data_IF_799811187500
#
_entry.id   IF_799811187500
#
_cell.length_a   1.000
_cell.length_b   1.000
_cell.length_c   1.000
_cell.angle_alpha   90.00
_cell.angle_beta   90.00
_cell.angle_gamma   90.00
#
_symmetry.space_group_name_H-M   'P 1'
#
loop_
_entity.id
_entity.type
_entity.pdbx_description
1 polymer ?
#
# COMPACT_ATOMS: atom_id res chain seq x y z
N UNK A 1 -20.44 -18.99 12.32
CA UNK A 1 -18.94 -19.20 11.90
C UNK A 1 -19.33 -18.50 10.40
N UNK A 2 -18.08 -17.65 9.84
CA UNK A 2 -18.62 -16.75 8.57
C UNK A 2 -17.55 -18.14 7.76
N UNK A 3 -18.05 -19.03 7.21
CA UNK A 3 -17.50 -19.86 6.09
C UNK A 3 -16.88 -18.65 5.11
N UNK A 4 -15.33 -18.49 5.09
CA UNK A 4 -14.78 -17.90 3.98
C UNK A 4 -14.62 -18.51 2.68
N UNK A 5 -15.26 -17.91 1.94
CA UNK A 5 -15.35 -18.29 0.58
C UNK A 5 -14.43 -17.70 -0.47
N UNK A 6 -12.85 -18.56 -1.03
CA UNK A 6 -12.25 -18.15 -1.47
C UNK A 6 -12.88 -18.05 -3.15
N UNK A 7 -12.34 -17.10 -3.89
CA UNK A 7 -12.46 -16.82 -5.46
C UNK A 7 -11.56 -17.07 -5.98
N UNK A 8 -11.12 -18.20 -6.87
CA UNK A 8 -9.73 -18.42 -6.92
C UNK A 8 -10.30 -18.45 -8.97
N UNK A 9 -9.04 -17.47 -9.67
CA UNK A 9 -9.56 -17.58 -11.04
C UNK A 9 -8.02 -18.74 -11.61
N UNK A 10 -8.94 -19.27 -12.44
CA UNK A 10 -7.85 -20.47 -13.16
C UNK A 10 -8.10 -19.71 -14.52
N UNK A 11 -6.36 -19.66 -15.13
CA UNK A 11 -6.61 -19.51 -16.34
C UNK A 11 -7.05 -21.25 -17.36
N UNK A 12 -6.65 -22.04 -16.67
CA UNK A 12 -7.38 -23.40 -17.17
C UNK A 12 -7.50 -24.55 -16.12
N UNK A 13 -8.62 -24.56 -16.06
CA UNK A 13 -9.91 -25.10 -15.30
C UNK A 13 -9.90 -26.56 -15.01
N UNK A 14 -9.73 -26.60 -16.24
CA UNK A 14 -8.95 -28.26 -16.60
C UNK A 14 -7.71 -28.71 -16.38
N UNK A 15 -6.87 -28.14 -15.63
CA UNK A 15 -6.16 -28.81 -14.86
C UNK A 15 -5.90 -29.45 -14.05
N UNK A 16 -5.79 -30.90 -13.90
CA UNK A 16 -6.09 -31.50 -12.52
C UNK A 16 -5.22 -31.70 -11.66
N UNK A 17 -4.08 -31.16 -11.82
CA UNK A 17 -2.96 -30.81 -10.62
C UNK A 17 -3.00 -29.07 -10.00
N UNK A 18 -3.61 -28.48 -10.57
CA UNK A 18 -4.73 -27.23 -10.43
C UNK A 18 -5.44 -27.50 -9.24
N UNK A 19 -6.06 -28.08 -9.30
CA UNK A 19 -7.32 -28.66 -8.63
C UNK A 19 -7.07 -29.33 -7.56
N UNK A 20 -6.33 -30.62 -7.61
CA UNK A 20 -6.00 -31.06 -6.61
C UNK A 20 -4.93 -30.44 -5.81
N UNK A 21 -4.26 -29.19 -6.09
CA UNK A 21 -3.45 -28.12 -4.96
C UNK A 21 -4.51 -27.65 -4.78
N UNK A 22 -5.97 -27.12 -4.95
CA UNK A 22 -6.72 -25.98 -4.52
C UNK A 22 -7.36 -27.42 -3.33
N UNK A 23 -7.98 -28.77 -3.70
CA UNK A 23 -8.60 -29.49 -2.99
C UNK A 23 -7.84 -29.45 -1.44
N UNK A 24 -6.31 -29.68 -1.67
CA UNK A 24 -5.42 -30.02 -0.72
C UNK A 24 -5.32 -28.63 0.55
N UNK A 25 -5.28 -27.69 -0.47
CA UNK A 25 -5.33 -26.33 -0.04
C UNK A 25 -6.57 -25.99 1.17
N UNK A 26 -7.76 -26.39 0.55
CA UNK A 26 -9.05 -26.24 1.12
C UNK A 26 -9.46 -26.79 2.46
N UNK A 27 -8.79 -28.42 2.36
CA UNK A 27 -9.02 -29.12 3.23
C UNK A 27 -7.81 -28.59 4.49
N UNK A 28 -6.70 -28.13 4.22
CA UNK A 28 -5.64 -28.17 4.85
C UNK A 28 -6.00 -26.54 6.18
N UNK A 29 -6.46 -25.76 5.17
CA UNK A 29 -6.99 -24.51 5.80
C UNK A 29 -8.22 -23.96 6.27
N UNK A 30 -9.24 -25.34 5.96
CA UNK A 30 -10.60 -24.89 6.48
C UNK A 30 -11.37 -24.22 5.64
N UNK A 31 -11.35 -23.70 4.35
CA UNK A 31 -11.70 -22.86 3.51
C UNK A 31 -12.66 -23.80 2.33
N UNK A 32 -13.74 -22.70 2.00
CA UNK A 32 -14.54 -23.44 0.33
C UNK A 32 -14.37 -22.21 -0.47
N UNK A 33 -13.75 -22.60 -1.30
CA UNK A 33 -13.54 -22.12 -2.43
C UNK A 33 -14.81 -22.15 -4.02
N UNK A 34 -14.72 -20.82 -4.82
CA UNK A 34 -15.52 -20.79 -6.09
C UNK A 34 -14.00 -20.43 -7.55
N UNK A 35 -14.22 -21.79 -7.89
CA UNK A 35 -13.69 -21.00 -9.21
C UNK A 35 -13.83 -20.74 -10.43
N UNK A 36 -13.64 -19.31 -11.11
CA UNK A 36 -13.43 -18.47 -12.29
C UNK A 36 -12.76 -18.83 -13.27
N UNK A 37 -12.91 -18.86 -14.40
CA UNK A 37 -12.03 -18.47 -16.08
C UNK A 37 -11.95 -17.46 -15.81
N UNK A 38 -10.58 -17.11 -16.21
CA UNK A 38 -9.79 -15.76 -16.56
C UNK A 38 -9.05 -15.99 -17.51
N UNK A 39 -8.42 -14.92 -18.03
CA UNK A 39 -7.66 -14.70 -19.61
C UNK A 39 -6.61 -14.79 -18.82
N UNK A 40 -5.31 -15.38 -19.66
CA UNK A 40 -3.91 -14.72 -19.57
C UNK A 40 -3.42 -13.78 -19.21
N UNK A 41 -4.18 -12.16 -19.67
CA UNK A 41 -3.75 -11.45 -19.72
C UNK A 41 -4.42 -10.84 -18.01
N UNK A 42 -5.52 -11.14 -17.71
CA UNK A 42 -6.49 -10.70 -15.99
C UNK A 42 -5.17 -11.69 -15.43
N UNK A 43 -5.20 -12.91 -15.39
CA UNK A 43 -3.98 -13.72 -14.65
C UNK A 43 -2.71 -13.30 -14.29
N UNK A 44 -2.31 -12.37 -15.58
CA UNK A 44 -0.59 -11.60 -14.99
C UNK A 44 -0.84 -10.70 -14.41
N UNK A 45 -1.78 -9.68 -14.30
CA UNK A 45 -2.02 -8.40 -14.28
C UNK A 45 -2.88 -8.40 -12.72
N UNK A 46 -3.23 -10.09 -11.58
CA UNK A 46 -3.57 -10.24 -10.95
C UNK A 46 -2.16 -10.67 -9.84
N UNK A 47 -1.36 -11.33 -11.11
CA UNK A 47 0.19 -12.22 -10.27
C UNK A 47 1.13 -11.33 -10.50
N UNK A 48 1.25 -9.76 -11.00
CA UNK A 48 1.89 -8.26 -10.61
C UNK A 48 1.32 -8.07 -9.24
N UNK A 49 0.12 -7.95 -8.82
CA UNK A 49 -0.48 -7.52 -7.53
C UNK A 49 -0.21 -8.32 -5.71
N UNK A 50 -0.12 -9.98 -6.74
CA UNK A 50 0.56 -10.59 -5.46
C UNK A 50 2.37 -10.58 -5.21
N UNK A 51 2.99 -10.95 -6.25
CA UNK A 51 4.12 -10.86 -6.41
C UNK A 51 5.44 -9.96 -5.60
N UNK A 52 4.78 -8.74 -5.90
CA UNK A 52 6.13 -7.89 -5.88
C UNK A 52 5.82 -7.13 -4.17
N UNK A 53 4.44 -6.74 -3.82
CA UNK A 53 4.22 -5.23 -2.74
C UNK A 53 4.92 -6.09 -1.69
N UNK A 54 4.12 -7.44 -0.94
CA UNK A 54 4.81 -7.91 -0.21
C UNK A 54 6.26 -8.04 -0.13
N UNK A 55 7.43 -8.22 -0.78
CA UNK A 55 8.80 -8.50 -0.62
C UNK A 55 9.33 -7.45 -0.29
N UNK A 56 8.93 -6.48 -1.58
CA UNK A 56 9.65 -4.91 -1.29
C UNK A 56 9.14 -3.95 -0.42
N UNK A 57 8.02 -3.70 0.40
CA UNK A 57 7.58 -3.31 1.45
C UNK A 57 8.41 -4.05 2.48
N UNK A 58 8.55 -5.23 2.88
CA UNK A 58 8.87 -6.22 3.70
C UNK A 58 10.18 -5.89 3.69
N UNK A 59 11.29 -5.92 2.44
CA UNK A 59 12.56 -5.92 2.68
C UNK A 59 13.06 -4.00 2.99
N UNK A 60 12.09 -3.27 2.71
CA UNK A 60 12.22 -1.59 2.99
C UNK A 60 11.86 -1.80 4.69
N UNK A 61 11.24 -2.15 5.56
CA UNK A 61 10.34 -2.57 6.53
C UNK A 61 11.07 -2.89 7.21
N UNK A 62 12.13 -4.51 7.26
CA UNK A 62 13.36 -4.77 7.63
C UNK A 62 14.65 -4.02 7.52
N UNK A 63 15.14 -3.03 6.82
CA UNK A 63 16.29 -2.04 6.29
C UNK A 63 15.46 -0.96 7.76
N UNK A 64 14.31 -0.58 7.60
CA UNK A 64 14.30 0.46 8.73
C UNK A 64 14.00 -0.10 10.30
N UNK A 65 13.73 -1.39 10.38
CA UNK A 65 13.83 -2.10 11.56
C UNK A 65 15.25 -1.61 12.46
N UNK A 66 16.25 -2.25 11.44
CA UNK A 66 17.74 -2.36 11.52
C UNK A 66 18.37 -0.67 11.79
N UNK A 67 18.02 0.08 10.82
CA UNK A 67 18.04 1.50 11.52
C UNK A 67 17.27 2.10 12.39
N UNK A 68 16.38 1.81 13.11
CA UNK A 68 15.46 1.96 14.11
C UNK A 68 16.30 1.64 15.85
N UNK A 69 16.34 0.32 15.57
CA UNK A 69 17.79 -0.68 16.30
C UNK A 69 18.56 0.36 16.67
N UNK A 70 19.66 1.16 15.83
CA UNK A 70 21.09 1.52 15.94
C UNK A 70 20.33 2.91 16.35
N UNK A 71 19.20 3.21 16.74
CA UNK A 71 18.51 4.95 17.21
C UNK A 71 18.18 4.52 18.69
N UNK A 72 18.69 4.16 19.42
CA UNK A 72 18.04 4.54 20.75
C UNK A 72 17.77 5.70 21.72
N UNK A 73 17.29 6.91 21.03
CA UNK A 73 16.51 8.36 21.98
C UNK A 73 15.62 8.36 21.59
N UNK A 74 14.96 9.50 22.87
CA UNK A 74 13.76 10.60 21.90
C UNK A 74 13.40 10.96 21.42
N UNK A 75 12.88 11.26 20.33
CA UNK A 75 12.13 11.64 19.40
C UNK A 75 12.36 13.16 19.30
N UNK A 76 13.45 14.20 18.46
CA UNK A 76 13.85 15.25 18.86
C UNK A 76 12.99 16.12 17.86
N UNK A 77 12.82 17.60 17.78
CA UNK A 77 11.93 18.24 16.61
C UNK A 77 13.23 18.11 15.54
N UNK A 78 12.85 18.14 14.63
CA UNK A 78 13.09 17.85 13.13
C UNK A 78 13.45 16.42 12.80
N UNK A 79 13.18 15.53 13.51
CA UNK A 79 13.57 14.31 13.55
C UNK A 79 12.57 13.40 12.47
N UNK A 80 11.17 13.89 12.71
CA UNK A 80 10.25 13.51 11.76
C UNK A 80 10.42 14.00 10.20
N UNK A 81 11.12 14.83 9.87
CA UNK A 81 11.87 15.69 8.63
C UNK A 81 12.64 14.71 8.28
N UNK A 82 14.06 14.01 8.80
CA UNK A 82 14.86 13.19 9.07
C UNK A 82 14.32 11.68 8.54
N UNK A 83 13.67 11.49 9.18
CA UNK A 83 13.08 9.58 9.45
C UNK A 83 12.32 9.71 7.83
N UNK A 84 11.70 10.79 7.65
CA UNK A 84 10.72 10.91 6.31
C UNK A 84 11.44 10.93 4.78
N UNK A 85 13.05 11.47 4.85
CA UNK A 85 13.95 11.68 4.27
C UNK A 85 14.69 10.11 3.54
N UNK A 86 15.08 9.35 4.48
CA UNK A 86 15.27 8.18 5.57
C UNK A 86 14.98 7.15 3.92
N UNK A 87 16.12 6.61 3.27
CA UNK A 87 15.94 5.63 2.20
C UNK A 87 14.57 4.75 2.68
N UNK A 88 14.66 3.87 3.74
CA UNK A 88 13.32 2.97 3.91
C UNK A 88 12.00 3.93 3.81
N UNK A 89 11.14 4.72 4.27
CA UNK A 89 10.76 5.48 4.19
C UNK A 89 10.50 6.22 2.93
N UNK A 90 11.24 6.52 2.23
CA UNK A 90 10.95 6.92 0.63
C UNK A 90 10.76 5.35 -0.09
N UNK A 91 11.43 4.71 0.35
CA UNK A 91 11.28 3.06 -0.37
C UNK A 91 9.75 2.53 -0.47
N UNK A 92 9.30 2.71 0.82
CA UNK A 92 7.81 2.90 0.91
C UNK A 92 6.95 3.06 0.24
N UNK A 93 7.04 4.58 0.33
CA UNK A 93 6.09 5.55 -0.36
C UNK A 93 6.53 5.11 -1.74
N UNK A 94 7.22 4.83 -2.42
CA UNK A 94 7.59 5.15 -3.99
C UNK A 94 6.88 3.48 -4.19
N UNK A 95 7.03 3.00 -3.40
CA UNK A 95 6.34 1.01 -3.35
C UNK A 95 4.79 1.65 -3.62
N UNK A 96 4.08 2.51 -2.69
CA UNK A 96 2.96 2.60 -2.63
C UNK A 96 2.24 3.18 -4.18
N UNK A 97 3.21 4.32 -4.22
CA UNK A 97 2.79 5.05 -5.53
C UNK A 97 3.10 4.19 -7.06
N UNK A 98 3.97 3.52 -7.29
CA UNK A 98 3.61 2.66 -8.39
C UNK A 98 2.87 1.14 -8.50
N UNK A 99 2.55 1.07 -7.09
CA UNK A 99 1.09 0.17 -7.17
C UNK A 99 0.36 0.42 -7.49
N UNK A 100 -0.01 1.77 -7.35
CA UNK A 100 -1.71 2.35 -7.95
C UNK A 100 -1.53 2.48 -9.20
N UNK A 101 -0.62 2.97 -9.91
CA UNK A 101 -0.10 3.05 -11.00
C UNK A 101 -0.18 1.63 -12.13
N UNK A 102 0.62 0.84 -11.71
CA UNK A 102 0.60 -0.36 -12.40
C UNK A 102 -0.52 -1.45 -11.81
N UNK A 103 -1.64 -1.17 -11.26
CA UNK A 103 -2.77 -1.60 -10.60
C UNK A 103 -4.12 -0.77 -11.27
N UNK A 104 -3.65 0.48 -11.73
CA UNK A 104 -4.66 1.06 -12.26
C UNK A 104 -5.83 1.76 -11.42
N UNK A 105 -5.19 2.13 -9.93
CA UNK A 105 -6.07 2.96 -9.20
C UNK A 105 -6.71 4.20 -9.67
N UNK A 106 -7.42 4.83 -9.26
CA UNK A 106 -7.30 6.24 -9.34
C UNK A 106 -7.60 7.02 -8.28
N UNK A 107 -7.41 6.28 -7.14
CA UNK A 107 -7.09 7.02 -5.64
C UNK A 107 -6.14 5.85 -4.71
N UNK A 108 -5.36 6.72 -3.66
CA UNK A 108 -4.63 5.78 -2.84
C UNK A 108 -5.15 6.45 -1.13
N UNK A 109 -5.26 5.46 -0.15
CA UNK A 109 -5.98 6.05 1.03
C UNK A 109 -4.95 5.16 2.09
N UNK A 110 -4.18 5.91 2.87
CA UNK A 110 -3.10 6.17 3.64
C UNK A 110 -4.23 6.42 5.21
N UNK A 111 -4.39 5.41 5.61
CA UNK A 111 -5.25 5.73 7.14
C UNK A 111 -4.86 4.88 8.27
N UNK A 112 -4.22 5.57 9.16
CA UNK A 112 -4.47 5.17 10.44
C UNK A 112 -5.54 4.37 11.28
N UNK A 113 -5.15 3.28 11.67
CA UNK A 113 -6.30 2.47 12.88
C UNK A 113 -5.80 2.67 14.23
N UNK A 114 -6.40 1.47 15.00
CA UNK A 114 -6.07 1.34 16.31
C UNK A 114 -4.41 0.60 16.65
N UNK A 115 -4.37 -0.06 15.83
CA UNK A 115 -3.41 -1.18 15.97
C UNK A 115 -2.18 -1.06 14.61
N UNK A 116 -2.62 -0.65 13.81
CA UNK A 116 -1.82 -0.38 12.19
C UNK A 116 -2.31 0.54 11.16
N UNK A 117 -1.57 0.84 10.31
CA UNK A 117 -1.41 1.50 9.06
C UNK A 117 -2.17 1.16 7.65
N UNK A 118 -3.31 1.51 7.52
CA UNK A 118 -4.16 0.44 6.36
C UNK A 118 -3.73 1.27 4.98
N UNK A 119 -3.18 1.12 4.21
CA UNK A 119 -3.28 1.59 2.55
C UNK A 119 -4.64 1.14 1.71
N UNK A 120 -5.35 1.51 1.52
CA UNK A 120 -6.17 1.08 0.03
C UNK A 120 -5.71 1.81 -1.02
N UNK A 121 -6.02 0.95 -2.08
CA UNK A 121 -6.26 1.81 -3.45
C UNK A 121 -7.75 1.62 -3.95
N UNK A 122 -8.61 2.52 -4.96
CA UNK A 122 -9.42 2.54 -5.55
C UNK A 122 -9.57 1.43 -6.96
N UNK A 123 -10.18 0.71 -7.11
CA UNK A 123 -9.92 0.15 -8.58
C UNK A 123 -11.41 -0.34 -9.12
N UNK A 124 -11.62 0.21 -10.36
CA UNK A 124 -13.13 0.50 -10.64
C UNK A 124 -14.01 0.68 -10.16
N UNK A 125 -13.69 1.94 -9.02
CA UNK A 125 -15.01 2.81 -8.13
C UNK A 125 -14.94 1.73 -7.05
N UNK A 126 -14.07 0.43 -6.60
CA UNK A 126 -14.42 -0.08 -5.00
C UNK A 126 -12.83 0.31 -4.27
N UNK A 127 -12.65 0.23 -3.25
CA UNK A 127 -11.80 0.25 -2.50
C UNK A 127 -11.19 -0.79 -1.84
N UNK A 128 -9.86 -1.20 -2.01
CA UNK A 128 -9.43 -2.58 -1.93
C UNK A 128 -8.15 -2.44 -0.66
N UNK A 129 -8.18 -3.10 0.46
CA UNK A 129 -7.47 -2.90 1.54
C UNK A 129 -6.00 -3.91 0.87
N UNK A 130 -4.84 -2.99 0.38
CA UNK A 130 -3.92 -3.62 -0.13
C UNK A 130 -2.31 -4.42 0.96
N UNK A 131 -2.10 -2.91 1.66
CA UNK A 131 -0.90 -2.90 2.55
C UNK A 131 -1.29 -2.70 4.10
N UNK A 132 -0.51 -3.23 4.79
CA UNK A 132 -0.80 -3.02 6.15
C UNK A 132 0.67 -3.12 6.69
N UNK A 133 0.71 -2.18 7.14
CA UNK A 133 2.43 -1.40 8.05
C UNK A 133 2.07 -1.41 9.47
N UNK A 134 2.98 -1.34 10.51
CA UNK A 134 3.08 -0.86 11.30
C UNK A 134 2.72 0.50 11.74
N UNK A 135 1.88 0.94 12.66
CA UNK A 135 1.47 1.48 12.88
C UNK A 135 2.73 3.11 13.23
N UNK A 136 3.71 2.48 13.93
CA UNK A 136 5.06 3.39 13.94
C UNK A 136 5.41 4.26 13.16
N UNK A 137 5.25 3.79 11.92
CA UNK A 137 6.13 4.29 11.01
C UNK A 137 4.47 5.60 10.36
N UNK A 138 3.96 5.79 10.75
CA UNK A 138 2.63 6.56 10.20
C UNK A 138 3.55 7.89 10.37
N UNK A 139 3.86 8.59 11.16
CA UNK A 139 4.31 9.92 11.18
C UNK A 139 5.28 10.33 10.04
N UNK A 140 5.90 9.21 9.84
CA UNK A 140 7.22 9.31 8.60
C UNK A 140 6.66 9.32 7.05
N UNK A 141 5.56 8.32 7.21
CA UNK A 141 4.84 8.42 6.20
C UNK A 141 4.43 9.70 5.81
N UNK A 142 3.43 9.99 6.57
CA UNK A 142 2.62 11.49 6.16
C UNK A 142 3.68 12.92 5.97
N UNK A 143 4.43 12.53 6.74
CA UNK A 143 5.59 13.23 6.81
C UNK A 143 6.33 13.84 5.30
N UNK A 144 6.82 12.13 4.54
CA UNK A 144 7.42 12.01 3.53
C UNK A 144 6.49 12.46 1.86
N UNK A 145 4.62 12.47 2.47
CA UNK A 145 3.87 12.74 1.58
C UNK A 145 3.64 13.96 1.35
N UNK A 146 3.85 15.13 2.39
CA UNK A 146 3.55 16.49 2.88
C UNK A 146 4.77 17.08 1.99
N UNK A 147 6.11 16.45 2.69
CA UNK A 147 7.36 16.77 1.97
C UNK A 147 7.14 16.96 0.14
N UNK A 148 6.76 16.05 0.00
CA UNK A 148 6.30 15.59 -2.09
C UNK A 148 5.54 16.28 -2.73
N UNK A 149 4.73 17.16 -1.69
CA UNK A 149 3.58 17.55 -2.18
C UNK A 149 3.91 19.15 -1.44
N UNK A 150 4.85 19.97 -1.14
CA UNK A 150 5.30 20.89 -0.57
C UNK A 150 4.18 21.51 0.65
N UNK A 151 3.66 20.42 1.34
CA UNK A 151 2.52 20.90 2.43
C UNK A 151 3.54 21.19 3.83
N UNK A 152 3.41 22.35 4.77
CA UNK A 152 3.35 22.19 6.34
C UNK A 152 3.32 20.82 7.11
N UNK A 153 4.33 20.36 7.67
CA UNK A 153 4.87 19.25 8.03
C UNK A 153 4.22 19.16 9.63
N UNK A 154 5.03 20.00 10.04
CA UNK A 154 4.62 20.47 11.26
C UNK A 154 3.02 20.62 11.83
N UNK A 155 1.98 21.44 10.84
CA UNK A 155 0.83 21.71 11.05
C UNK A 155 0.10 20.33 10.68
N UNK A 156 -0.98 19.41 11.47
CA UNK A 156 -1.85 18.66 11.72
C UNK A 156 -2.97 18.56 12.28
N UNK A 157 -3.55 19.77 12.60
CA UNK A 157 -4.59 20.05 13.18
C UNK A 157 -5.64 20.35 12.03
N UNK A 158 -5.35 21.40 10.52
CA UNK A 158 -5.84 21.41 9.45
C UNK A 158 -5.88 20.76 8.25
N UNK A 159 -6.88 20.41 7.64
CA UNK A 159 -6.77 19.75 6.43
C UNK A 159 -5.71 20.67 4.98
N UNK A 160 -4.99 20.14 4.51
CA UNK A 160 -4.22 20.16 3.37
C UNK A 160 -4.17 19.84 2.21
N UNK A 161 -4.28 20.77 1.31
CA UNK A 161 -4.28 20.18 0.19
C UNK A 161 -3.35 20.52 -1.04
N UNK A 162 -2.62 19.43 -1.63
CA UNK A 162 -1.10 20.08 -2.54
C UNK A 162 -1.24 19.03 -3.78
N UNK A 163 -0.34 19.03 -4.56
CA UNK A 163 -0.55 18.11 -5.59
C UNK A 163 1.61 18.21 -6.13
N UNK A 164 1.75 17.00 -6.57
CA UNK A 164 3.16 16.83 -6.67
C UNK A 164 3.26 15.82 -7.92
N UNK A 165 4.20 15.86 -8.85
CA UNK A 165 4.77 15.05 -9.94
C UNK A 165 5.72 14.34 -9.62
N UNK A 166 5.84 12.81 -10.14
CA UNK A 166 7.24 12.33 -10.16
C UNK A 166 6.97 11.30 -11.20
N UNK A 167 8.37 10.48 -11.33
CA UNK A 167 8.53 9.81 -12.23
C UNK A 167 8.14 8.12 -11.85
N UNK A 168 7.39 7.44 -12.53
CA UNK A 168 7.57 6.12 -12.45
C UNK A 168 7.39 5.42 -13.53
N UNK A 169 8.24 4.05 -13.65
CA UNK A 169 8.26 3.66 -14.70
C UNK A 169 8.85 4.46 -16.10
N UNK A 170 9.67 5.62 -16.30
CA UNK A 170 9.56 6.30 -17.00
C UNK A 170 8.34 7.60 -17.49
N UNK A 171 7.55 7.23 -16.96
CA UNK A 171 6.03 7.96 -16.98
C UNK A 171 5.82 9.02 -16.02
N UNK A 172 5.91 10.27 -16.46
CA UNK A 172 5.37 11.50 -15.13
C UNK A 172 3.94 11.22 -14.69
N UNK A 173 3.93 11.13 -13.82
CA UNK A 173 2.18 10.99 -13.24
C UNK A 173 2.39 12.33 -12.14
N UNK A 174 0.96 12.60 -12.14
CA UNK A 174 0.83 13.94 -10.89
C UNK A 174 -0.41 13.26 -10.34
N UNK A 175 0.02 14.05 -8.92
CA UNK A 175 -0.59 13.48 -7.76
C UNK A 175 -1.52 14.68 -7.23
N UNK A 176 -2.48 14.20 -6.75
CA UNK A 176 -3.50 15.49 -5.94
C UNK A 176 -3.61 14.92 -4.67
N UNK A 177 -2.96 15.52 -3.69
CA UNK A 177 -2.82 15.14 -2.24
C UNK A 177 -3.85 16.26 -1.33
N UNK A 178 -4.77 14.72 -0.20
CA UNK A 178 -5.34 16.09 0.85
C UNK A 178 -5.32 15.33 2.21
N UNK A 179 -4.93 15.96 2.76
CA UNK A 179 -4.41 15.21 4.07
C UNK A 179 -5.53 16.02 5.08
N UNK A 180 -5.95 14.92 5.88
CA UNK A 180 -7.40 15.07 7.05
C UNK A 180 -6.78 14.53 8.28
N UNK A 181 -6.91 15.62 9.63
CA UNK A 181 -6.74 14.99 10.75
C UNK A 181 -7.95 14.50 11.24
N UNK A 182 -7.70 13.18 11.86
CA UNK A 182 -8.28 12.04 12.87
C UNK A 182 -7.84 12.20 13.97
N UNK A 183 -9.02 11.30 15.14
CA UNK A 183 -8.46 11.41 16.16
C UNK A 183 -6.96 9.73 16.91
N UNK A 184 -6.82 9.54 15.07
CA UNK A 184 -5.72 8.40 15.78
C UNK A 184 -4.64 9.03 14.79
N UNK A 185 -4.38 9.98 14.15
CA UNK A 185 -3.65 10.20 13.21
C UNK A 185 -3.98 11.28 12.30
N UNK A 186 -3.42 11.86 11.32
CA UNK A 186 -3.69 12.17 10.12
C UNK A 186 -4.22 11.20 9.20
N UNK A 187 -4.94 11.17 8.43
CA UNK A 187 -5.21 10.30 7.21
C UNK A 187 -4.94 10.76 5.66
N UNK A 188 -4.09 10.39 4.50
CA UNK A 188 -4.12 11.24 3.32
C UNK A 188 -5.24 10.61 1.99
N UNK A 189 -5.45 11.00 1.23
CA UNK A 189 -5.98 10.68 0.49
C UNK A 189 -5.02 11.23 -1.02
N UNK A 190 -4.92 10.31 -2.00
CA UNK A 190 -4.29 10.83 -3.12
C UNK A 190 -5.15 10.50 -4.28
N UNK A 191 -5.13 11.22 -5.44
CA UNK A 191 -5.67 10.84 -6.02
C UNK A 191 -4.31 10.98 -7.76
N UNK A 192 -4.83 9.61 -7.96
CA UNK A 192 -4.12 9.66 -9.48
C UNK A 192 -4.55 10.52 -10.48
N UNK A 193 -3.47 11.08 -11.26
CA UNK A 193 -3.60 11.99 -12.53
C UNK A 193 -3.49 11.56 -13.64
N UNK A 194 -4.01 10.16 -13.97
CA UNK A 194 -3.63 9.96 -15.49
C UNK A 194 -3.29 11.18 -16.51
N UNK A 195 -1.99 10.85 -17.31
CA UNK A 195 -1.58 11.89 -18.50
C UNK A 195 -2.83 11.86 -19.65
#
# INVERSE_FOLDING_TARGET
KNEKTLQVGLVYPEDLKAQEALKFLSRQQNFIYQVFLITPTAFNVLLKQYSNLKGEVGTALAELKEEIKKERGPAKPGELERLAEEAPISKIVAVILRQALEGGASDIHIEPTKEKLRVRFRFLSVLHSSIILPLKIHPAIIARIKILANLKIDETRVPQDGRFSTQINNIDIDFRVATFPTTLGEKVALRVLDP
#
